data_IF_227871408349
#
_entry.id   IF_227871408349
#
_cell.length_a   1.000
_cell.length_b   1.000
_cell.length_c   1.000
_cell.angle_alpha   90.00
_cell.angle_beta   90.00
_cell.angle_gamma   90.00
#
_symmetry.space_group_name_H-M   'P 1'
#
loop_
_entity.id
_entity.type
_entity.pdbx_description
1 polymer ?
#
# COMPACT_ATOMS: atom_id res chain seq x y z
N UNK A 1 8.38 9.73 11.29
CA UNK A 1 9.52 9.73 10.98
C UNK A 1 9.71 8.01 9.92
N UNK A 2 10.49 8.20 8.62
CA UNK A 2 10.23 7.03 7.91
C UNK A 2 11.22 5.54 8.37
N UNK A 3 11.16 5.88 9.44
CA UNK A 3 12.02 4.55 10.23
C UNK A 3 11.63 3.23 10.00
N UNK A 4 12.60 2.35 8.79
CA UNK A 4 11.94 1.06 8.66
C UNK A 4 11.93 0.08 10.38
N UNK A 5 12.39 0.04 11.10
CA UNK A 5 12.38 -0.58 12.32
C UNK A 5 11.53 -0.51 13.16
N UNK A 6 10.67 -1.77 13.51
CA UNK A 6 9.22 -1.44 14.62
C UNK A 6 8.79 -3.23 14.26
N UNK A 7 8.00 -2.74 15.23
CA UNK A 7 7.01 -4.28 15.33
C UNK A 7 5.33 -4.12 14.80
N UNK A 8 5.34 -5.40 14.94
CA UNK A 8 4.04 -4.89 14.34
C UNK A 8 2.71 -5.81 15.73
N UNK A 9 1.47 -4.95 15.45
CA UNK A 9 0.93 -5.57 16.94
C UNK A 9 -0.77 -6.15 16.29
N UNK A 10 -1.13 -7.32 16.96
CA UNK A 10 -2.89 -7.89 16.66
C UNK A 10 -3.26 -7.80 17.98
N UNK A 11 -4.50 -6.99 18.22
CA UNK A 11 -4.94 -6.43 18.99
C UNK A 11 -3.99 -6.12 20.56
N UNK A 12 -2.97 -5.37 20.10
CA UNK A 12 -2.13 -4.98 21.06
C UNK A 12 -1.04 -5.95 21.85
N UNK A 13 -1.05 -6.78 21.22
CA UNK A 13 -0.13 -7.75 21.64
C UNK A 13 0.73 -8.01 19.91
N UNK A 14 2.32 -8.15 20.33
CA UNK A 14 3.68 -8.18 19.46
C UNK A 14 3.51 -9.41 18.45
N UNK A 15 3.37 -9.64 17.41
CA UNK A 15 3.04 -10.98 16.22
C UNK A 15 4.55 -10.52 15.04
N UNK A 16 4.46 -12.09 14.36
CA UNK A 16 5.37 -11.66 13.93
C UNK A 16 4.57 -12.04 12.17
N UNK A 17 4.74 -11.06 11.12
CA UNK A 17 4.21 -11.24 10.64
C UNK A 17 4.60 -12.61 9.05
N UNK A 18 5.58 -13.10 9.08
CA UNK A 18 5.86 -13.96 8.83
C UNK A 18 4.54 -15.56 9.30
N UNK A 19 3.81 -15.23 10.25
CA UNK A 19 3.01 -16.64 10.72
C UNK A 19 1.79 -16.47 9.54
N UNK A 20 1.73 -15.53 9.19
CA UNK A 20 0.26 -14.84 8.82
C UNK A 20 0.31 -14.58 7.43
N UNK A 21 -0.16 -15.78 6.40
CA UNK A 21 -0.14 -16.02 4.27
C UNK A 21 -0.67 -14.52 4.23
N UNK A 22 -1.39 -14.06 4.80
CA UNK A 22 -2.28 -12.66 3.93
C UNK A 22 -1.11 -12.06 4.60
N UNK A 23 -0.56 -11.36 5.13
CA UNK A 23 0.55 -10.21 5.90
C UNK A 23 2.06 -10.75 4.45
N UNK A 24 2.52 -12.18 4.55
CA UNK A 24 3.01 -12.33 3.30
C UNK A 24 2.79 -11.76 2.10
N UNK A 25 1.39 -11.74 1.65
CA UNK A 25 0.93 -11.38 0.18
C UNK A 25 0.75 -9.32 0.35
N UNK A 26 0.63 -9.10 1.53
CA UNK A 26 -0.10 -7.72 1.85
C UNK A 26 1.73 -7.34 1.56
N UNK A 27 2.65 -7.51 2.21
CA UNK A 27 3.96 -7.13 2.38
C UNK A 27 4.96 -7.30 0.52
N UNK A 28 4.47 -8.67 0.14
CA UNK A 28 4.92 -7.95 -1.16
C UNK A 28 4.50 -7.35 -2.34
N UNK A 29 2.93 -7.15 -1.82
CA UNK A 29 2.20 -5.83 -2.86
C UNK A 29 2.90 -4.65 -2.55
N UNK A 30 3.08 -4.68 -1.16
CA UNK A 30 3.49 -3.13 -0.28
C UNK A 30 5.22 -2.93 -1.11
N UNK A 31 5.71 -3.80 -1.74
CA UNK A 31 7.58 -3.69 -2.23
C UNK A 31 7.47 -3.42 -3.80
N UNK A 32 6.34 -4.72 -4.02
CA UNK A 32 6.85 -4.76 -5.80
C UNK A 32 5.22 -4.04 -6.48
N UNK A 33 4.43 -3.45 -6.05
CA UNK A 33 4.00 -2.35 -6.57
C UNK A 33 4.01 -1.16 -6.26
N UNK A 34 5.25 -0.33 -6.61
CA UNK A 34 6.16 0.24 -5.46
C UNK A 34 7.13 1.09 -6.72
N UNK A 35 7.30 2.44 -6.85
CA UNK A 35 8.31 3.31 -7.69
C UNK A 35 9.28 3.75 -6.92
N UNK A 36 8.81 4.00 -5.19
CA UNK A 36 9.35 4.74 -4.31
C UNK A 36 10.52 4.14 -3.31
N UNK A 37 11.67 4.34 -2.51
CA UNK A 37 12.50 3.79 -1.83
C UNK A 37 12.34 4.81 -0.39
N UNK A 38 13.65 3.89 0.09
CA UNK A 38 14.18 4.96 1.32
C UNK A 38 15.42 4.70 1.41
N UNK A 39 16.00 6.35 2.07
CA UNK A 39 17.87 6.03 2.12
C UNK A 39 17.88 6.48 3.42
N UNK A 40 18.93 6.26 4.05
CA UNK A 40 19.50 7.33 5.25
C UNK A 40 20.42 7.96 4.96
N UNK A 41 20.29 9.25 5.40
CA UNK A 41 21.45 10.62 5.83
C UNK A 41 21.79 10.46 6.66
N UNK A 42 23.04 9.89 6.34
CA UNK A 42 24.59 10.08 7.25
C UNK A 42 24.45 11.78 7.93
N UNK A 43 24.33 12.74 7.27
CA UNK A 43 24.56 13.82 8.06
C UNK A 43 23.33 13.98 9.05
N UNK A 44 21.76 13.96 8.65
CA UNK A 44 21.41 14.06 9.16
C UNK A 44 20.85 13.22 10.10
N UNK A 45 21.48 11.75 10.06
CA UNK A 45 21.25 10.57 10.90
C UNK A 45 19.66 10.17 11.29
N UNK A 46 19.52 9.99 9.23
CA UNK A 46 17.63 9.93 9.68
C UNK A 46 17.02 9.11 7.93
N UNK A 47 16.03 8.62 8.39
CA UNK A 47 15.42 7.69 7.13
C UNK A 47 15.31 9.03 6.04
N UNK A 48 15.11 9.14 5.42
CA UNK A 48 14.72 10.28 4.30
C UNK A 48 13.77 9.18 3.12
N UNK A 49 12.78 9.89 2.75
CA UNK A 49 12.26 9.11 1.49
C UNK A 49 12.73 9.32 0.39
N UNK A 50 12.09 8.89 -0.85
CA UNK A 50 12.95 8.56 -2.14
C UNK A 50 11.65 8.66 -2.78
N UNK A 51 11.06 9.76 -3.73
CA UNK A 51 9.65 8.95 -4.16
C UNK A 51 8.39 9.97 -3.81
N UNK A 52 7.54 9.20 -3.48
CA UNK A 52 6.38 9.52 -3.05
C UNK A 52 6.32 8.76 -0.96
N UNK A 53 5.11 9.98 -0.98
CA UNK A 53 5.06 10.13 0.87
C UNK A 53 4.77 8.11 1.21
N UNK A 54 3.17 8.41 0.50
CA UNK A 54 2.40 7.38 0.66
C UNK A 54 3.48 6.12 -0.10
N UNK A 55 3.85 5.88 -1.09
CA UNK A 55 4.63 4.79 -1.42
C UNK A 55 5.77 4.26 -0.63
N UNK A 56 6.97 5.37 -0.02
CA UNK A 56 7.08 5.23 1.02
C UNK A 56 6.58 4.66 1.99
N UNK A 57 5.81 5.05 2.84
CA UNK A 57 5.86 4.39 3.83
C UNK A 57 5.05 2.63 3.73
N UNK A 58 4.57 2.30 2.08
CA UNK A 58 4.66 1.21 1.75
C UNK A 58 6.11 0.24 2.42
N UNK A 59 6.84 0.70 1.46
CA UNK A 59 8.25 0.26 2.21
C UNK A 59 8.65 0.27 3.27
N UNK A 60 8.77 1.18 4.10
CA UNK A 60 8.82 0.92 5.48
C UNK A 60 8.18 0.38 6.54
N UNK A 61 6.47 0.02 5.58
CA UNK A 61 5.35 -1.44 6.37
C UNK A 61 5.72 -2.25 6.84
N UNK A 62 6.61 -3.04 5.10
CA UNK A 62 7.27 -3.95 4.30
C UNK A 62 8.39 -4.48 5.52
N UNK A 63 9.41 -3.25 5.83
CA UNK A 63 10.44 -3.10 6.13
C UNK A 63 10.22 -4.02 7.68
N UNK A 64 8.90 -2.92 8.03
CA UNK A 64 8.84 -3.07 9.81
C UNK A 64 8.06 -5.13 10.00
N UNK A 65 7.23 -5.21 9.05
CA UNK A 65 6.42 -6.54 8.90
C UNK A 65 7.15 -7.85 8.83
N UNK A 66 8.85 -7.23 8.08
CA UNK A 66 9.40 -8.72 7.63
C UNK A 66 8.97 -10.00 7.43
N UNK A 67 7.99 -10.07 6.27
CA UNK A 67 7.38 -10.84 5.85
C UNK A 67 7.55 -12.32 5.74
N UNK A 68 9.35 -12.79 5.96
CA UNK A 68 9.83 -13.39 4.68
C UNK A 68 11.12 -13.83 6.77
N UNK A 69 11.01 -13.37 7.97
CA UNK A 69 11.45 -13.19 8.98
C UNK A 69 13.25 -12.98 8.47
N UNK A 70 13.26 -12.40 7.99
CA UNK A 70 14.90 -12.18 7.16
C UNK A 70 15.77 -11.45 8.27
N UNK A 71 16.63 -12.35 8.71
CA UNK A 71 17.26 -11.65 9.72
C UNK A 71 18.11 -10.25 9.56
N UNK A 72 17.75 -9.30 10.69
CA UNK A 72 18.30 -7.81 10.90
C UNK A 72 19.30 -8.02 11.71
N UNK A 73 20.02 -8.88 12.35
CA UNK A 73 20.58 -8.65 13.07
C UNK A 73 22.00 -8.71 12.47
N UNK A 74 22.90 -7.46 13.33
CA UNK A 74 24.51 -7.48 12.85
C UNK A 74 24.24 -6.50 11.63
N UNK A 75 23.02 -5.73 11.15
CA UNK A 75 23.03 -5.35 9.76
C UNK A 75 23.11 -3.77 10.30
N UNK A 76 24.22 -3.01 9.25
CA UNK A 76 23.91 -1.45 10.11
C UNK A 76 22.22 -0.88 9.65
N UNK A 77 22.50 0.68 10.20
CA UNK A 77 20.78 1.09 9.87
C UNK A 77 20.74 0.92 8.17
N UNK A 78 21.73 1.26 7.35
CA UNK A 78 21.49 1.45 5.77
C UNK A 78 20.65 0.13 5.34
N UNK A 79 21.59 -1.26 5.34
CA UNK A 79 20.94 -2.45 5.14
C UNK A 79 20.24 -3.14 5.96
N UNK A 80 19.58 -2.85 7.12
CA UNK A 80 18.60 -3.13 7.94
C UNK A 80 17.33 -2.14 7.24
N UNK A 81 17.47 -1.50 6.30
CA UNK A 81 16.04 -0.53 6.41
C UNK A 81 15.72 -1.28 5.01
N UNK A 82 16.53 -1.74 4.06
CA UNK A 82 16.11 -2.08 2.57
C UNK A 82 16.22 -3.83 2.68
N UNK A 83 16.80 -4.56 3.64
CA UNK A 83 17.14 -6.24 3.59
C UNK A 83 15.72 -6.66 2.98
N UNK A 84 14.53 -6.59 4.00
CA UNK A 84 13.27 -7.34 3.51
C UNK A 84 13.07 -7.23 2.14
N UNK A 85 12.84 -5.41 1.13
CA UNK A 85 12.58 -5.11 -0.13
C UNK A 85 13.72 -6.08 -0.41
N UNK A 86 14.99 -6.43 -0.62
CA UNK A 86 16.06 -6.89 -1.25
C UNK A 86 15.56 -8.63 -1.36
N UNK A 87 15.23 -8.93 -0.38
CA UNK A 87 14.86 -9.91 -0.43
C UNK A 87 13.48 -10.59 -1.03
N UNK A 88 12.23 -9.88 -0.91
CA UNK A 88 11.05 -9.67 -2.04
C UNK A 88 11.77 -9.47 -3.73
N UNK A 89 12.77 -8.62 -3.90
CA UNK A 89 13.27 -9.05 -4.80
C UNK A 89 14.02 -10.13 -5.39
N UNK A 90 14.61 -10.72 -4.92
CA UNK A 90 14.74 -12.34 -5.22
C UNK A 90 14.30 -13.02 -5.88
N UNK A 91 13.21 -13.21 -5.26
CA UNK A 91 11.69 -13.98 -5.31
C UNK A 91 10.49 -13.36 -6.69
N UNK A 92 10.73 -12.07 -6.62
CA UNK A 92 10.07 -11.71 -7.81
C UNK A 92 10.54 -10.80 -8.51
N UNK A 93 10.46 -10.87 -10.14
CA UNK A 93 10.91 -9.75 -10.98
C UNK A 93 9.50 -8.97 -11.36
N UNK A 94 10.04 -7.67 -11.09
CA UNK A 94 8.95 -6.84 -11.51
C UNK A 94 9.37 -6.46 -13.51
N UNK A 95 8.25 -6.91 -13.94
CA UNK A 95 8.47 -7.02 -15.54
C UNK A 95 7.76 -5.58 -16.06
N UNK A 96 6.98 -4.91 -15.88
CA UNK A 96 6.45 -3.75 -15.95
C UNK A 96 5.37 -2.88 -14.84
N UNK A 97 5.73 -1.38 -14.81
CA UNK A 97 4.52 -0.83 -13.72
C UNK A 97 3.09 -0.55 -14.84
N UNK A 98 2.04 -0.85 -14.44
CA UNK A 98 0.38 0.17 -15.33
C UNK A 98 0.37 1.04 -14.18
N UNK A 99 1.06 2.50 -14.70
CA UNK A 99 1.33 3.99 -13.75
C UNK A 99 -0.24 4.34 -13.50
N UNK A 100 -0.54 4.90 -12.49
CA UNK A 100 -1.16 5.41 -11.69
C UNK A 100 -1.82 6.38 -12.43
N UNK A 101 -3.58 6.11 -12.88
CA UNK A 101 -4.57 7.01 -13.48
C UNK A 101 -5.60 7.81 -12.37
N UNK A 102 -6.00 8.88 -12.66
CA UNK A 102 -7.15 9.54 -11.81
C UNK A 102 -8.57 9.12 -12.09
N UNK A 103 -8.60 8.39 -13.13
CA UNK A 103 -9.76 8.10 -13.49
C UNK A 103 -10.01 6.48 -12.67
N UNK A 104 -9.01 5.81 -12.71
CA UNK A 104 -9.16 4.48 -11.85
C UNK A 104 -8.53 4.18 -10.82
N UNK A 105 -7.91 5.24 -10.62
CA UNK A 105 -7.30 5.31 -9.05
C UNK A 105 -6.69 4.35 -8.55
N UNK A 106 -5.72 3.58 -8.93
CA UNK A 106 -5.15 2.26 -8.98
C UNK A 106 -3.71 2.67 -9.73
N UNK A 107 -2.85 2.05 -8.84
CA UNK A 107 -1.61 1.63 -9.58
C UNK A 107 -1.60 -0.07 -9.76
N UNK A 108 -1.46 -0.56 -10.67
CA UNK A 108 -0.28 -2.31 -10.48
C UNK A 108 0.46 -2.27 -11.12
N UNK A 109 1.51 -3.59 -10.76
CA UNK A 109 2.93 -4.02 -11.59
C UNK A 109 2.95 -5.48 -11.64
N UNK A 110 3.12 -5.91 -12.82
CA UNK A 110 3.07 -7.12 -13.65
C UNK A 110 4.37 -7.90 -12.88
N UNK A 111 4.29 -9.08 -12.28
CA UNK A 111 5.57 -9.50 -11.61
C UNK A 111 5.45 -10.86 -11.74
N UNK A 112 6.86 -11.42 -12.35
CA UNK A 112 7.26 -13.08 -12.93
C UNK A 112 8.07 -13.64 -11.04
N UNK A 113 7.43 -15.06 -11.00
CA UNK A 113 8.07 -15.39 -9.79
C UNK A 113 9.69 -15.88 -10.69
N UNK A 114 10.57 -15.90 -9.69
CA UNK A 114 12.26 -15.79 -10.07
C UNK A 114 12.67 -17.76 -9.36
N UNK A 115 11.77 -17.84 -7.94
CA UNK A 115 11.72 -18.84 -7.09
C UNK A 115 10.05 -19.50 -7.07
N UNK A 116 10.13 -20.64 -7.17
CA UNK A 116 8.76 -20.99 -6.01
C UNK A 116 8.48 -20.17 -4.83
N UNK A 117 7.20 -19.73 -5.33
CA UNK A 117 6.65 -18.90 -4.13
C UNK A 117 5.50 -19.02 -3.48
N UNK A 118 4.87 -19.09 -1.87
CA UNK A 118 3.57 -19.25 -1.36
C UNK A 118 2.59 -18.69 -2.29
N UNK A 119 2.60 -17.81 -3.23
CA UNK A 119 1.91 -17.00 -4.06
C UNK A 119 1.40 -17.78 -5.54
N UNK A 120 2.03 -18.97 -5.73
CA UNK A 120 1.78 -19.67 -7.11
C UNK A 120 3.26 -19.36 -7.42
N UNK A 121 3.73 -20.27 -9.20
CA UNK A 121 4.47 -20.13 -9.22
C UNK A 121 4.50 -19.54 -10.89
N UNK A 122 3.15 -18.82 -11.26
CA UNK A 122 2.67 -17.91 -12.58
C UNK A 122 2.85 -16.56 -12.03
N UNK A 123 2.83 -15.73 -13.05
CA UNK A 123 2.83 -14.43 -13.06
C UNK A 123 2.04 -13.72 -12.20
N UNK A 124 1.50 -12.72 -11.78
CA UNK A 124 1.03 -11.95 -11.20
C UNK A 124 0.71 -10.15 -11.21
N UNK A 125 -0.47 -9.96 -11.14
CA UNK A 125 -0.91 -8.39 -10.99
C UNK A 125 -0.83 -7.64 -9.78
N UNK A 126 0.18 -7.54 -8.60
CA UNK A 126 -0.49 -6.71 -8.04
C UNK A 126 -0.95 -5.46 -8.14
N UNK A 127 -1.40 -4.67 -7.26
CA UNK A 127 -2.60 -3.66 -7.58
C UNK A 127 -2.75 -3.20 -6.35
N UNK A 128 -2.68 -1.72 -5.83
CA UNK A 128 -2.93 -1.30 -5.02
C UNK A 128 -3.90 -0.08 -5.58
N UNK A 129 -4.67 0.59 -4.63
CA UNK A 129 -5.95 1.93 -5.06
C UNK A 129 -6.62 2.38 -3.91
N UNK A 130 -7.50 3.10 -4.35
CA UNK A 130 -8.40 3.55 -3.64
C UNK A 130 -9.24 2.80 -3.40
N UNK A 131 -9.89 2.11 -2.15
CA UNK A 131 -10.56 1.09 -1.56
C UNK A 131 -12.02 1.12 -2.39
N UNK A 132 -12.82 1.53 -2.60
CA UNK A 132 -13.68 1.99 -3.69
C UNK A 132 -13.84 1.00 -4.82
N UNK A 133 -12.67 1.81 -5.41
CA UNK A 133 -12.73 0.95 -7.23
C UNK A 133 -11.92 0.16 -7.15
N UNK A 134 -10.99 -0.41 -6.30
CA UNK A 134 -9.83 -1.82 -5.96
C UNK A 134 -10.73 -2.66 -5.54
N UNK A 135 -11.73 -2.71 -5.15
CA UNK A 135 -12.78 -3.49 -4.38
C UNK A 135 -14.05 -4.11 -5.35
N UNK A 136 -14.50 -2.93 -5.96
CA UNK A 136 -15.17 -3.15 -7.58
C UNK A 136 -14.73 -3.97 -8.50
N UNK A 137 -13.64 -3.87 -8.64
CA UNK A 137 -12.59 -5.18 -9.50
C UNK A 137 -12.83 -6.43 -8.78
N UNK A 138 -12.68 -6.69 -7.67
CA UNK A 138 -12.25 -7.61 -6.98
C UNK A 138 -13.66 -8.62 -6.83
N UNK A 139 -13.17 -10.01 -7.16
CA UNK A 139 -14.20 -11.15 -7.54
C UNK A 139 -14.20 -12.02 -6.30
N UNK A 140 -13.27 -11.55 -5.74
CA UNK A 140 -12.74 -13.12 -4.81
C UNK A 140 -11.63 -12.16 -3.58
N UNK A 141 -11.65 -12.53 -2.64
CA UNK A 141 -10.89 -12.51 -1.40
C UNK A 141 -10.18 -13.34 -0.63
N UNK A 142 -8.81 -13.24 -0.37
CA UNK A 142 -7.93 -14.24 0.63
C UNK A 142 -8.01 -14.10 1.48
N UNK A 143 -8.29 -15.05 2.25
CA UNK A 143 -8.67 -15.52 3.95
C UNK A 143 -7.64 -16.85 4.07
N UNK A 144 -6.38 -16.27 4.45
CA UNK A 144 -4.85 -17.27 4.67
C UNK A 144 -4.62 -17.29 3.07
N UNK A 145 -4.31 -18.89 2.77
CA UNK A 145 -3.89 -19.54 1.67
C UNK A 145 -5.36 -19.69 0.51
N UNK A 146 -6.14 -19.41 1.37
CA UNK A 146 -7.48 -20.23 0.49
C UNK A 146 -7.85 -18.72 -0.16
N UNK A 147 -8.71 -18.77 -1.51
CA UNK A 147 -9.86 -17.75 -2.10
C UNK A 147 -10.80 -17.99 -2.00
N UNK A 148 -11.99 -17.05 -1.54
CA UNK A 148 -13.04 -17.10 -1.23
C UNK A 148 -13.89 -16.50 -2.21
N UNK A 149 -15.24 -16.22 -2.73
CA UNK A 149 -15.87 -15.37 -3.61
C UNK A 149 -16.45 -14.09 -2.67
N UNK A 150 -15.57 -12.95 -3.34
CA UNK A 150 -16.03 -11.75 -2.57
C UNK A 150 -17.82 -11.31 -2.79
N UNK A 151 -18.62 -12.02 -2.07
CA UNK A 151 -20.12 -11.46 -1.86
C UNK A 151 -20.43 -10.24 -1.45
N UNK A 152 -21.57 -9.50 -1.65
CA UNK A 152 -21.83 -7.92 -1.55
C UNK A 152 -21.25 -7.62 0.03
N UNK A 153 -22.16 -8.89 1.14
CA UNK A 153 -22.12 -8.63 2.45
C UNK A 153 -20.64 -8.40 2.64
N UNK A 154 -19.59 -9.29 1.99
CA UNK A 154 -18.30 -9.09 2.58
C UNK A 154 -17.54 -7.55 2.42
N UNK A 155 -17.66 -7.44 0.83
CA UNK A 155 -17.29 -6.04 0.23
C UNK A 155 -18.04 -4.91 1.06
N UNK A 156 -19.19 -4.88 1.13
CA UNK A 156 -19.95 -3.59 1.89
C UNK A 156 -19.14 -3.34 3.36
N UNK A 157 -18.60 -5.00 4.31
CA UNK A 157 -18.32 -5.04 5.47
C UNK A 157 -16.84 -4.37 4.84
N UNK A 158 -16.10 -4.74 4.10
CA UNK A 158 -14.63 -3.99 4.06
C UNK A 158 -14.90 -2.44 4.00
N UNK A 159 -15.73 -1.94 3.10
CA UNK A 159 -15.90 -0.49 2.36
C UNK A 159 -16.24 -0.10 4.04
N UNK A 160 -17.00 -0.61 4.64
CA UNK A 160 -17.70 0.30 5.96
C UNK A 160 -16.52 0.16 7.18
N UNK A 161 -15.88 -1.07 7.28
CA UNK A 161 -14.46 -0.95 7.93
C UNK A 161 -13.39 0.49 7.57
N UNK A 162 -13.19 0.59 5.92
CA UNK A 162 -12.27 1.25 5.39
C UNK A 162 -12.57 2.84 5.84
N UNK A 163 -14.11 2.85 5.88
CA UNK A 163 -14.68 4.17 6.18
C UNK A 163 -14.00 4.83 7.75
N UNK A 164 -14.61 3.83 8.44
CA UNK A 164 -14.40 4.12 9.75
C UNK A 164 -12.81 4.70 9.72
N UNK A 165 -11.73 3.86 9.39
CA UNK A 165 -10.91 4.52 9.61
C UNK A 165 -10.15 5.44 8.85
N UNK A 166 -10.74 5.73 7.81
CA UNK A 166 -10.81 7.39 7.62
C UNK A 166 -11.57 8.53 8.02
N UNK A 167 -12.44 8.40 9.07
CA UNK A 167 -13.72 9.23 9.20
C UNK A 167 -13.65 9.13 10.72
N UNK A 168 -12.59 8.24 11.47
CA UNK A 168 -12.06 7.85 12.46
C UNK A 168 -11.40 8.92 13.37
N UNK A 169 -10.66 8.93 14.67
CA UNK A 169 -9.93 10.07 15.15
C UNK A 169 -8.88 10.44 14.39
N UNK A 170 -7.89 9.64 14.20
CA UNK A 170 -6.48 9.48 13.25
C UNK A 170 -7.19 9.41 11.39
N UNK A 171 -7.86 10.05 11.16
CA UNK A 171 -8.44 10.07 9.77
C UNK A 171 -7.25 9.51 8.49
N UNK A 172 -7.54 7.83 8.57
CA UNK A 172 -6.37 7.46 7.70
C UNK A 172 -6.38 7.70 6.43
N UNK A 173 -5.63 7.81 5.69
CA UNK A 173 -5.95 7.05 4.58
C UNK A 173 -5.87 5.92 4.06
N UNK A 174 -6.68 5.32 3.54
CA UNK A 174 -6.53 3.68 2.91
C UNK A 174 -6.21 3.61 1.82
N UNK A 175 -5.31 2.80 1.82
CA UNK A 175 -5.13 1.70 0.62
C UNK A 175 -5.67 0.06 0.43
N UNK A 176 -6.87 0.17 -0.54
CA UNK A 176 -6.65 -1.76 -1.17
C UNK A 176 -5.70 -2.26 -1.68
N UNK A 177 -4.82 -3.38 -1.27
CA UNK A 177 -4.12 -4.12 -1.98
C UNK A 177 -4.97 -5.46 -2.40
N UNK A 178 -4.57 -5.64 -3.89
CA UNK A 178 -5.54 -7.15 -4.42
C UNK A 178 -4.22 -7.84 -5.83
N UNK A 179 -4.83 -8.54 -5.56
CA UNK A 179 -3.55 -9.27 -7.26
C UNK A 179 -4.59 -10.18 -7.84
N UNK A 180 -4.16 -9.72 -9.32
CA UNK A 180 -4.79 -10.42 -10.12
C UNK A 180 -3.71 -12.32 -9.97
N UNK A 181 -4.91 -12.96 -9.81
CA UNK A 181 -4.09 -14.32 -9.75
C UNK A 181 -3.41 -15.00 -11.15
N UNK A 182 -4.48 -14.56 -12.01
CA UNK A 182 -3.99 -15.12 -13.36
C UNK A 182 -3.99 -13.89 -14.63
N UNK A 183 -3.12 -13.15 -14.02
CA UNK A 183 -3.25 -11.45 -15.39
C UNK A 183 -3.13 -12.30 -16.72
N UNK A 184 -3.49 -11.23 -17.70
CA UNK A 184 -3.64 -11.42 -19.16
C UNK A 184 -2.29 -11.37 -19.62
N UNK A 185 -1.69 -11.83 -20.20
CA UNK A 185 -0.15 -12.15 -20.73
C UNK A 185 0.35 -10.65 -21.42
N UNK A 186 1.50 -10.61 -21.34
CA UNK A 186 2.04 -8.58 -21.89
C UNK A 186 2.18 -8.76 -23.17
N UNK A 187 1.99 -9.69 -24.16
CA UNK A 187 1.71 -9.91 -25.37
C UNK A 187 0.18 -9.38 -25.83
N UNK A 188 -1.05 -9.40 -25.18
CA UNK A 188 -2.15 -9.37 -25.06
C UNK A 188 -1.99 -7.83 -24.68
N UNK A 189 -1.44 -7.38 -23.95
CA UNK A 189 -1.40 -5.88 -23.57
C UNK A 189 -1.12 -4.69 -24.29
N UNK A 190 -1.77 -3.37 -24.74
CA UNK A 190 -1.31 -2.25 -24.96
C UNK A 190 -0.60 -1.79 -23.54
N UNK A 191 0.54 -1.55 -23.37
CA UNK A 191 1.51 -0.76 -22.48
C UNK A 191 1.21 0.55 -23.07
N UNK A 192 1.38 1.66 -24.35
CA UNK A 192 1.19 2.60 -24.40
C UNK A 192 -0.08 3.41 -24.53
N UNK A 193 -1.28 2.47 -24.17
CA UNK A 193 -2.67 3.05 -23.90
C UNK A 193 -3.11 3.07 -22.58
N UNK A 194 -3.03 3.69 -21.79
CA UNK A 194 -3.42 4.08 -20.14
C UNK A 194 -4.66 3.88 -20.05
N UNK A 195 -5.36 4.08 -21.12
CA UNK A 195 -6.87 4.01 -21.18
C UNK A 195 -7.59 2.93 -20.76
N UNK A 196 -6.76 1.95 -21.60
CA UNK A 196 -7.11 -0.10 -20.56
C UNK A 196 -6.87 -0.44 -20.12
N UNK A 197 -5.81 0.07 -19.17
CA UNK A 197 -5.34 -0.18 -17.77
C UNK A 197 -6.39 -0.94 -17.17
N UNK A 198 -7.45 0.03 -17.10
CA UNK A 198 -8.68 -0.48 -16.07
C UNK A 198 -9.14 -2.17 -16.62
N UNK A 199 -8.99 -2.56 -17.85
CA UNK A 199 -9.32 -3.57 -18.26
C UNK A 199 -8.32 -4.64 -17.77
N UNK A 200 -7.37 -4.49 -17.59
CA UNK A 200 -6.05 -5.60 -17.43
C UNK A 200 -6.35 -5.48 -15.82
N UNK A 201 -6.59 -5.00 -15.06
CA UNK A 201 -6.86 -4.50 -13.56
C UNK A 201 -8.21 -5.87 -12.95
N UNK A 202 -8.75 -6.48 -13.77
CA UNK A 202 -10.23 -6.97 -13.14
C UNK A 202 -10.03 -8.43 -12.84
N UNK A 203 -11.29 -9.03 -12.59
CA UNK A 203 -11.12 -10.13 -11.28
C UNK A 203 -10.21 -10.27 -10.57
N UNK A 204 -9.60 -9.06 -9.50
CA UNK A 204 -9.05 -9.04 -8.77
C UNK A 204 -9.56 -10.31 -7.43
N UNK A 205 -8.18 -10.64 -6.49
CA UNK A 205 -8.26 -11.19 -5.17
C UNK A 205 -8.30 -10.08 -4.39
N UNK A 206 -9.34 -9.15 -3.89
CA UNK A 206 -8.52 -8.93 -2.72
C UNK A 206 -7.93 -9.32 -1.26
N UNK A 207 -6.43 -8.72 -1.16
CA UNK A 207 -5.61 -9.24 0.24
C UNK A 207 -5.84 -8.54 1.59
N UNK A 208 -5.90 -7.14 1.50
CA UNK A 208 -6.19 -6.17 2.50
C UNK A 208 -6.42 -4.62 2.29
N UNK A 209 -6.06 -4.15 3.57
CA UNK A 209 -6.23 -2.64 3.53
C UNK A 209 -5.46 -2.01 4.39
N UNK A 210 -4.40 -0.74 3.65
CA UNK A 210 -3.09 -0.50 4.44
C UNK A 210 -3.89 0.81 4.80
N UNK A 211 -3.80 1.44 6.10
CA UNK A 211 -3.93 3.17 6.57
C UNK A 211 -3.25 3.58 7.17
N UNK A 212 -2.56 4.88 6.26
CA UNK A 212 -1.70 5.73 7.05
C UNK A 212 -1.93 7.00 7.54
N UNK A 213 -1.41 7.44 8.39
CA UNK A 213 -1.73 8.80 8.59
C UNK A 213 -0.09 9.89 7.71
N UNK A 214 -1.36 11.09 7.46
CA UNK A 214 -0.29 11.83 6.95
C UNK A 214 -0.49 13.00 8.25
N UNK A 215 0.08 13.18 8.91
CA UNK A 215 -0.45 14.41 10.08
C UNK A 215 -0.58 15.88 9.43
N UNK A 216 -1.24 16.25 9.78
CA UNK A 216 -1.53 18.37 9.58
C UNK A 216 0.43 18.83 10.35
N UNK A 217 1.09 19.63 9.46
CA UNK A 217 2.30 20.64 10.15
C UNK A 217 1.67 21.42 11.40
N UNK A 218 2.33 21.12 12.13
CA UNK A 218 2.66 21.20 13.85
C UNK A 218 1.92 22.93 13.63
N UNK A 219 2.19 23.46 12.86
CA UNK A 219 2.73 25.13 12.37
C UNK A 219 0.55 25.51 11.65
N UNK A 220 -0.01 24.37 10.86
CA UNK A 220 -1.10 24.62 10.33
C UNK A 220 -2.08 25.34 11.24
N UNK A 221 -2.46 24.54 12.37
CA UNK A 221 -3.46 24.70 13.51
C UNK A 221 -3.45 26.08 13.86
N UNK A 222 -1.97 26.84 14.39
CA UNK A 222 -2.10 28.33 14.93
C UNK A 222 -2.39 28.79 13.39
N UNK A 223 -1.70 28.73 12.18
CA UNK A 223 -1.91 29.61 11.35
C UNK A 223 -3.43 29.83 10.80
N UNK A 224 -4.04 28.81 10.64
CA UNK A 224 -5.74 28.46 10.62
C UNK A 224 -6.57 29.58 11.33
N UNK A 225 -6.28 29.38 12.25
CA UNK A 225 -6.32 30.25 13.69
C UNK A 225 -6.04 31.75 13.24
N UNK A 226 -5.28 32.43 13.26
CA UNK A 226 -4.89 33.26 12.71
C UNK A 226 -5.50 34.16 11.05
N UNK A 227 -5.54 33.49 10.69
CA UNK A 227 -6.37 33.35 9.09
C UNK A 227 -7.75 33.91 9.30
N UNK A 228 -8.80 33.24 10.53
CA UNK A 228 -9.95 33.61 10.59
C UNK A 228 -9.75 34.53 11.82
N UNK A 229 -9.16 34.84 12.46
CA UNK A 229 -9.15 36.30 13.60
C UNK A 229 -8.62 37.08 12.33
N UNK A 230 -8.09 37.31 11.41
CA UNK A 230 -8.21 38.61 10.22
C UNK A 230 -9.32 38.27 9.23
N UNK A 231 -10.02 37.56 9.08
CA UNK A 231 -11.02 37.24 8.67
C UNK A 231 -10.86 37.37 7.48
N UNK A 232 -9.66 36.03 6.93
CA UNK A 232 -9.25 35.39 5.78
C UNK A 232 -10.16 33.88 5.66
N UNK A 233 -10.81 33.70 4.42
CA UNK A 233 -11.25 32.06 3.85
C UNK A 233 -10.54 31.70 3.79
N UNK A 234 -9.87 30.43 4.31
CA UNK A 234 -9.19 29.22 4.39
C UNK A 234 -9.58 27.91 3.01
N UNK A 235 -9.31 27.73 2.16
CA UNK A 235 -9.80 26.53 1.39
C UNK A 235 -9.21 25.48 1.13
N UNK A 236 -9.43 24.54 1.25
CA UNK A 236 -8.78 23.53 1.41
C UNK A 236 -9.01 22.46 0.17
N UNK A 237 -8.01 22.10 -1.22
CA UNK A 237 -8.12 21.83 -1.99
C UNK A 237 -7.29 20.23 -2.01
N UNK A 238 -7.95 18.86 -1.61
CA UNK A 238 -7.11 17.87 -1.82
C UNK A 238 -7.80 16.89 -1.97
N UNK A 239 -7.09 16.02 -2.87
CA UNK A 239 -7.38 14.89 -3.54
C UNK A 239 -7.76 13.68 -2.58
N UNK A 240 -7.99 13.59 -1.42
CA UNK A 240 -8.69 12.88 -0.84
C UNK A 240 -10.18 12.85 -1.14
N UNK A 241 -10.87 11.55 -0.42
CA UNK A 241 -12.32 11.33 -0.55
C UNK A 241 -13.07 12.53 0.51
N UNK A 242 -14.11 12.73 -0.11
CA UNK A 242 -14.87 13.95 0.53
C UNK A 242 -14.93 13.39 1.79
N UNK A 243 -15.08 12.70 2.62
CA UNK A 243 -15.08 12.40 4.73
C UNK A 243 -13.97 12.38 4.64
N UNK A 244 -13.11 12.04 4.18
CA UNK A 244 -11.65 12.03 5.24
C UNK A 244 -11.08 13.80 4.84
N UNK A 245 -11.56 14.29 3.54
CA UNK A 245 -10.99 15.83 3.55
C UNK A 245 -12.22 16.77 5.16
N UNK A 246 -13.17 16.20 5.23
CA UNK A 246 -13.86 16.89 6.22
C UNK A 246 -13.19 16.14 7.35
N UNK A 247 -12.94 15.28 7.18
CA UNK A 247 -12.33 15.01 8.96
C UNK A 247 -11.10 16.20 9.50
N UNK A 248 -10.65 15.86 8.22
CA UNK A 248 -9.40 16.62 8.13
C UNK A 248 -9.10 18.03 8.65
N UNK A 249 -10.44 18.77 7.75
CA UNK A 249 -10.55 20.05 8.07
C UNK A 249 -11.34 20.73 9.34
#
# INVERSE_FOLDING_TARGET
TYEPIGDVYLKGQKIKAAEFDTLHELGTICVMCNDSAIDFNEFKQAFEKVGEATETALIVLAEKMNPFNVPKTGLDRRSTAIVVRQEIETKWKKEFTLEFSRDRKSMSTYCTPLKPSRLGNGPKLFVKGAPEGVLERCSHARVGTAKVPLNSTLKNRILELTRTYGTGRDTLRCLALATADNPMKPDEMDLGDSTKFYTYEVNLTFVGVVGMLDPPRKEVFDSIVRCRAAGIRVIVITGDNKATAEAIC
#
